data_IF_079017526704
#
_entry.id   IF_079017526704
#
_cell.length_a   1.000
_cell.length_b   1.000
_cell.length_c   1.000
_cell.angle_alpha   90.00
_cell.angle_beta   90.00
_cell.angle_gamma   90.00
#
_symmetry.space_group_name_H-M   'P 1'
#
loop_
_entity.id
_entity.type
_entity.pdbx_description
1 polymer ?
#
# COMPACT_ATOMS: atom_id res chain seq x y z
N UNK A 1 21.70 -16.14 -8.42
CA UNK A 1 20.72 -14.92 -7.90
C UNK A 1 19.92 -14.28 -8.64
N UNK A 2 18.34 -14.87 -8.90
CA UNK A 2 17.69 -13.98 -10.05
C UNK A 2 16.84 -12.44 -9.41
N UNK A 3 17.70 -12.19 -8.36
CA UNK A 3 17.13 -10.20 -7.67
C UNK A 3 18.18 -10.13 -8.41
N UNK A 4 18.07 -8.75 -8.28
CA UNK A 4 18.85 -7.50 -9.10
C UNK A 4 19.16 -6.40 -7.78
N UNK A 5 18.26 -6.31 -6.86
CA UNK A 5 18.13 -5.52 -5.92
C UNK A 5 18.49 -5.86 -4.19
N UNK A 6 18.99 -5.29 -3.46
CA UNK A 6 18.67 -5.40 -2.08
C UNK A 6 17.24 -5.10 -1.34
N UNK A 7 16.95 -3.93 -1.59
CA UNK A 7 15.93 -3.16 -1.35
C UNK A 7 15.53 -2.68 -2.34
N UNK A 8 14.04 -2.56 -2.43
CA UNK A 8 13.25 -1.83 -3.12
C UNK A 8 12.31 -0.66 -2.88
N UNK A 9 12.05 0.67 -2.99
CA UNK A 9 11.22 1.60 -1.78
C UNK A 9 10.25 1.90 -3.41
N UNK A 10 8.87 1.56 -2.75
CA UNK A 10 8.03 2.66 -3.77
C UNK A 10 6.85 3.02 -3.05
N UNK A 11 6.70 4.26 -3.61
CA UNK A 11 6.09 5.72 -2.97
C UNK A 11 4.76 5.75 -3.58
N UNK A 12 4.60 5.14 -4.67
CA UNK A 12 3.84 5.25 -5.70
C UNK A 12 2.38 4.66 -5.55
N UNK A 13 1.86 3.91 -6.57
CA UNK A 13 0.92 2.83 -6.26
C UNK A 13 1.55 1.57 -5.87
N UNK A 14 0.35 0.85 -5.30
CA UNK A 14 0.47 -0.76 -4.92
C UNK A 14 0.50 -1.13 -6.15
N UNK A 15 -0.44 -1.19 -6.93
CA UNK A 15 -0.14 -1.99 -8.41
C UNK A 15 0.87 -3.03 -8.63
N UNK A 16 2.26 -1.77 -8.78
CA UNK A 16 3.39 -2.74 -9.16
C UNK A 16 4.10 -3.48 -8.26
N UNK A 17 3.46 -3.56 -7.13
CA UNK A 17 4.45 -4.36 -6.35
C UNK A 17 4.56 -5.83 -6.35
N UNK A 18 3.64 -6.40 -6.95
CA UNK A 18 4.09 -7.49 -7.50
C UNK A 18 5.26 -7.86 -8.03
N UNK A 19 5.33 -6.98 -9.30
CA UNK A 19 6.25 -7.19 -10.02
C UNK A 19 7.92 -6.91 -9.33
N UNK A 20 7.86 -5.80 -8.26
CA UNK A 20 8.47 -5.37 -7.46
C UNK A 20 9.44 -6.46 -7.05
N UNK A 21 8.53 -7.16 -6.15
CA UNK A 21 8.70 -8.29 -5.31
C UNK A 21 9.57 -9.47 -6.29
N UNK A 22 9.66 -9.66 -7.59
CA UNK A 22 10.11 -10.48 -8.28
C UNK A 22 11.73 -9.92 -8.21
N UNK A 23 12.13 -9.23 -8.71
CA UNK A 23 13.03 -8.46 -8.79
C UNK A 23 14.13 -7.66 -7.19
N UNK A 24 13.66 -7.82 -6.19
CA UNK A 24 14.25 -7.72 -5.11
C UNK A 24 14.00 -8.00 -4.09
N UNK A 25 15.16 -7.90 -3.35
CA UNK A 25 15.26 -9.43 -1.39
C UNK A 25 13.98 -8.81 -1.16
N UNK A 26 14.26 -7.21 -0.52
CA UNK A 26 13.10 -6.74 0.57
C UNK A 26 12.37 -5.21 -0.62
N UNK A 27 10.75 -5.43 -0.44
CA UNK A 27 9.58 -4.96 -1.20
C UNK A 27 9.53 -3.46 0.05
N UNK A 28 9.93 -2.40 0.34
CA UNK A 28 8.99 -1.42 1.06
C UNK A 28 8.34 -0.50 0.30
N UNK A 29 6.98 -0.12 0.80
CA UNK A 29 5.93 0.37 0.42
C UNK A 29 5.60 1.64 1.28
N UNK A 30 5.63 2.67 1.13
CA UNK A 30 5.15 4.03 1.61
C UNK A 30 3.87 4.47 0.94
N UNK A 31 3.16 3.86 2.11
CA UNK A 31 1.26 4.32 1.74
C UNK A 31 0.79 5.51 2.44
N UNK A 32 0.84 6.63 1.78
CA UNK A 32 0.22 8.01 2.15
C UNK A 32 -0.88 7.73 2.86
N UNK A 33 -1.97 6.95 1.97
CA UNK A 33 -3.29 6.96 1.99
C UNK A 33 -4.25 5.55 1.41
N UNK A 34 -4.73 5.26 1.81
CA UNK A 34 -5.21 3.73 0.80
C UNK A 34 -6.28 4.53 -0.40
N UNK A 35 -5.95 4.02 -1.49
CA UNK A 35 -6.73 4.49 -2.26
C UNK A 35 -7.95 3.90 -2.93
N UNK A 36 -8.79 3.04 -1.97
CA UNK A 36 -10.21 3.01 -2.14
C UNK A 36 -10.92 3.79 -0.98
N UNK A 37 -10.28 4.61 -0.30
CA UNK A 37 -10.77 5.81 0.09
C UNK A 37 -11.09 6.76 -0.78
N UNK A 38 -10.25 7.30 -1.58
CA UNK A 38 -10.15 8.60 -2.49
C UNK A 38 -11.16 8.30 -3.31
N UNK A 39 -11.56 7.19 -4.15
CA UNK A 39 -12.38 6.97 -4.80
C UNK A 39 -13.88 6.78 -4.63
N UNK A 40 -14.06 7.27 -3.22
CA UNK A 40 -16.01 7.13 -2.73
C UNK A 40 -17.03 8.22 -3.34
N UNK A 41 -16.75 8.71 -4.31
CA UNK A 41 -17.73 9.53 -5.42
C UNK A 41 -18.05 8.95 -6.15
N UNK A 42 -17.17 7.26 -6.38
CA UNK A 42 -17.77 6.68 -7.48
C UNK A 42 -18.76 5.92 -7.96
N UNK A 43 -19.06 5.59 -6.50
CA UNK A 43 -20.17 4.32 -6.32
C UNK A 43 -21.80 4.86 -6.99
N UNK A 44 -21.97 5.91 -8.30
CA UNK A 44 -23.19 6.37 -8.70
C UNK A 44 -23.40 5.38 -9.87
N UNK A 45 -24.38 3.92 -9.50
CA UNK A 45 -24.57 2.82 -10.99
C UNK A 45 -23.77 1.65 -10.23
N UNK A 46 -24.62 0.48 -10.78
CA UNK A 46 -23.98 -0.61 -10.41
C UNK A 46 -22.78 -1.07 -11.26
N UNK A 47 -22.74 -0.83 -12.19
CA UNK A 47 -21.41 -1.37 -12.99
C UNK A 47 -19.94 -0.41 -12.48
N UNK A 48 -20.22 0.93 -11.71
CA UNK A 48 -18.86 1.40 -10.83
C UNK A 48 -19.01 0.76 -9.39
N UNK A 49 -19.98 0.09 -9.11
CA UNK A 49 -19.84 -0.51 -7.60
C UNK A 49 -18.64 -1.31 -7.80
N UNK A 50 -18.80 -2.43 -9.33
CA UNK A 50 -18.49 -3.80 -9.26
C UNK A 50 -17.10 -3.83 -9.81
N UNK A 51 -16.84 -2.74 -10.46
CA UNK A 51 -15.46 -2.27 -10.82
C UNK A 51 -14.77 -1.99 -9.84
N UNK A 52 -14.91 -0.91 -9.34
CA UNK A 52 -14.53 -0.61 -7.62
C UNK A 52 -14.53 -1.83 -6.67
N UNK A 53 -14.83 -2.72 -6.64
CA UNK A 53 -14.45 -3.50 -5.77
C UNK A 53 -13.96 -4.87 -6.28
N UNK A 54 -13.49 -4.68 -7.37
CA UNK A 54 -12.62 -5.37 -8.21
C UNK A 54 -11.10 -4.42 -8.06
N UNK A 55 -11.18 -3.41 -8.28
CA UNK A 55 -9.48 -2.33 -7.55
C UNK A 55 -9.24 -2.20 -6.57
N UNK A 56 -10.32 -2.52 -5.12
CA UNK A 56 -10.14 -2.64 -3.83
C UNK A 56 -9.46 -3.33 -3.48
N UNK A 57 -10.08 -4.89 -3.81
CA UNK A 57 -9.07 -6.54 -4.14
C UNK A 57 -7.86 -6.51 -4.69
N UNK A 58 -7.76 -5.87 -5.44
CA UNK A 58 -5.76 -5.47 -6.38
C UNK A 58 -5.31 -4.49 -5.58
N UNK A 59 -5.50 -3.42 -5.27
CA UNK A 59 -5.26 -2.99 -4.25
C UNK A 59 -4.82 -3.45 -3.04
N UNK A 60 -5.86 -4.02 -2.53
CA UNK A 60 -5.22 -4.81 -0.97
C UNK A 60 -4.80 -5.64 -1.08
N UNK A 61 -4.74 -6.70 -2.19
CA UNK A 61 -3.54 -7.62 -2.47
C UNK A 61 -1.99 -7.40 -3.11
N UNK A 62 -2.29 -6.36 -3.54
CA UNK A 62 -0.65 -5.92 -3.96
C UNK A 62 -0.17 -5.25 -3.01
N UNK A 63 -1.10 -4.17 -2.00
CA UNK A 63 -0.51 -3.99 -1.06
C UNK A 63 0.09 -4.59 0.34
N UNK A 64 -0.41 -5.90 0.17
CA UNK A 64 0.00 -7.22 1.55
C UNK A 64 1.19 -8.11 0.88
N UNK A 65 1.31 -7.71 -0.47
CA UNK A 65 2.66 -8.17 -1.18
C UNK A 65 4.31 -7.98 -0.63
N UNK A 66 4.15 -6.53 -0.38
CA UNK A 66 5.85 -5.94 0.13
C UNK A 66 5.89 -6.52 1.73
N UNK A 67 7.35 -6.06 1.90
CA UNK A 67 7.97 -7.05 3.58
C UNK A 67 7.56 -5.53 4.58
N UNK A 68 6.96 -4.83 4.18
CA UNK A 68 7.38 -3.52 5.19
C UNK A 68 6.18 -2.32 4.20
N UNK A 69 4.71 -1.88 5.49
CA UNK A 69 4.37 -0.76 4.77
C UNK A 69 4.68 0.06 5.78
N UNK A 70 4.93 1.26 4.95
CA UNK A 70 5.51 2.51 6.29
C UNK A 70 4.31 3.43 5.56
N UNK A 71 3.78 4.02 6.65
CA UNK A 71 2.83 4.84 6.79
C UNK A 71 2.75 6.44 7.67
N UNK A 72 2.36 7.29 6.94
CA UNK A 72 3.02 8.67 7.30
C UNK A 72 2.52 9.13 8.62
N UNK A 73 1.86 8.26 9.36
CA UNK A 73 1.09 8.56 11.08
C UNK A 73 0.19 7.59 11.52
N UNK A 74 0.14 7.68 12.51
CA UNK A 74 -0.57 6.74 13.60
C UNK A 74 -2.33 6.57 12.99
N UNK A 75 -2.65 7.80 12.62
CA UNK A 75 -4.18 8.18 11.95
C UNK A 75 -4.28 6.86 10.98
N UNK A 76 -3.52 7.20 9.79
CA UNK A 76 -3.32 6.52 8.63
C UNK A 76 -2.86 4.97 8.80
N UNK A 77 -2.21 4.64 9.79
CA UNK A 77 -2.01 3.05 10.47
C UNK A 77 -3.46 2.32 10.65
N UNK A 78 -3.98 3.27 11.35
CA UNK A 78 -5.48 2.66 11.74
C UNK A 78 -6.38 2.32 10.51
N UNK A 79 -6.51 3.61 10.16
CA UNK A 79 -7.15 3.55 8.56
C UNK A 79 -6.53 2.92 7.55
N UNK A 80 -5.73 2.26 7.34
CA UNK A 80 -4.39 1.36 6.72
C UNK A 80 -5.04 0.01 7.25
N UNK A 81 -5.05 -0.69 8.60
CA UNK A 81 -5.61 -1.58 8.96
C UNK A 81 -7.01 -1.93 8.97
N UNK A 82 -7.75 -0.88 9.30
CA UNK A 82 -9.17 -0.96 8.81
C UNK A 82 -9.81 -1.14 7.31
N UNK A 83 -8.94 -0.71 6.34
CA UNK A 83 -9.02 -0.80 5.22
C UNK A 83 -8.54 -2.02 4.23
N UNK A 84 -7.30 -2.23 4.79
CA UNK A 84 -6.73 -4.02 4.05
C UNK A 84 -6.74 -4.72 5.01
N UNK A 85 -7.68 -5.06 4.85
CA UNK A 85 -8.18 -6.69 6.15
C UNK A 85 -7.21 -7.82 6.10
N UNK A 86 -6.64 -8.35 4.93
CA UNK A 86 -5.27 -9.36 4.88
C UNK A 86 -3.82 -8.74 5.37
N UNK A 87 -4.21 -7.41 5.79
CA UNK A 87 -2.82 -7.33 6.30
C UNK A 87 -2.72 -8.31 7.96
N UNK A 88 -3.03 -8.00 8.60
CA UNK A 88 -3.67 -8.62 9.51
C UNK A 88 -3.07 -10.49 9.55
N UNK A 89 -3.06 -11.14 8.33
CA UNK A 89 -2.57 -12.43 7.94
C UNK A 89 -1.70 -12.15 6.75
N UNK A 90 -1.58 -11.77 6.46
CA UNK A 90 0.07 -11.56 5.77
C UNK A 90 1.07 -11.28 6.76
N UNK A 91 2.05 -11.82 6.29
CA UNK A 91 3.58 -11.28 6.57
C UNK A 91 4.45 -10.60 6.63
N UNK A 92 3.33 -9.13 5.75
CA UNK A 92 3.92 -7.87 6.00
C UNK A 92 4.10 -6.95 7.13
N UNK A 93 5.14 -6.25 7.66
CA UNK A 93 5.22 -5.41 8.53
C UNK A 93 4.04 -3.71 8.32
N UNK A 94 3.36 -3.70 9.30
CA UNK A 94 2.96 -2.53 8.94
C UNK A 94 3.74 -1.39 10.01
N UNK A 95 3.90 -0.47 9.73
CA UNK A 95 5.18 0.65 10.68
C UNK A 95 4.55 2.35 10.45
N UNK A 96 4.79 2.96 11.32
CA UNK A 96 4.69 4.61 11.27
C UNK A 96 6.26 5.20 10.77
N UNK A 97 6.30 5.82 9.71
CA UNK A 97 7.55 6.55 9.27
C UNK A 97 6.64 8.10 9.01
N UNK A 98 6.67 8.95 9.95
CA UNK A 98 6.48 10.51 10.41
C UNK A 98 7.46 11.18 8.96
N UNK A 99 6.80 11.83 8.06
CA UNK A 99 7.63 12.84 7.37
C UNK A 99 8.17 14.03 7.64
N UNK A 100 9.64 13.67 7.79
CA UNK A 100 10.30 14.51 8.10
C UNK A 100 10.24 15.93 8.06
N UNK A 101 10.49 16.86 9.09
CA UNK A 101 10.65 18.68 8.80
C UNK A 101 11.77 19.29 8.57
N UNK A 102 11.95 19.97 7.95
CA UNK A 102 13.39 21.04 7.50
C UNK A 102 13.07 21.90 8.78
N UNK A 103 14.17 21.43 9.46
CA UNK A 103 14.56 22.89 10.81
C UNK A 103 15.46 24.07 10.33
N UNK A 104 15.49 23.67 9.02
CA UNK A 104 16.59 24.46 8.83
C UNK A 104 16.06 25.93 7.42
N UNK A 105 15.05 25.75 7.75
CA UNK A 105 14.36 26.96 6.27
C UNK A 105 13.64 28.19 7.44
#
# INVERSE_FOLDING_TARGET
DMKSFDILVNDQVSAINPILKKICSKLVFYCHFPDQLLASNSKNGRWNKYYRGFFDRIEEMTTTQCDTIFVNSEFTRDIAVQTFKKLSKSACTLSVLYPPVDMSA
#
